data_IF_920913567455
#
_entry.id   IF_920913567455
#
_cell.length_a   1.000
_cell.length_b   1.000
_cell.length_c   1.000
_cell.angle_alpha   90.00
_cell.angle_beta   90.00
_cell.angle_gamma   90.00
#
_symmetry.space_group_name_H-M   'P 1'
#
loop_
_entity.id
_entity.type
_entity.pdbx_description
1 polymer ?
#
# COMPACT_ATOMS: atom_id res chain seq x y z
N UNK A 1 0.06 -54.69 -34.55
CA UNK A 1 1.19 -53.86 -34.44
C UNK A 1 0.37 -52.09 -34.77
N UNK A 2 -0.80 -52.08 -34.24
CA UNK A 2 -1.57 -51.37 -34.08
C UNK A 2 -1.69 -50.43 -32.25
N UNK A 3 -1.26 -51.08 -31.36
CA UNK A 3 -1.17 -50.54 -29.98
C UNK A 3 -0.20 -49.60 -29.31
N UNK A 4 0.96 -49.87 -30.35
CA UNK A 4 2.00 -49.41 -29.34
C UNK A 4 1.70 -47.56 -30.63
N UNK A 5 1.74 -47.10 -31.20
CA UNK A 5 1.18 -45.81 -31.94
C UNK A 5 0.62 -45.40 -30.62
N UNK A 6 -0.53 -45.37 -30.04
CA UNK A 6 -1.27 -44.54 -29.12
C UNK A 6 -1.10 -43.79 -27.67
N UNK A 7 0.15 -44.60 -27.57
CA UNK A 7 0.82 -43.94 -26.29
C UNK A 7 2.19 -42.74 -26.54
N UNK A 8 2.23 -43.09 -27.31
CA UNK A 8 3.35 -41.75 -28.13
C UNK A 8 2.58 -40.29 -28.01
N UNK A 9 1.21 -40.18 -28.32
CA UNK A 9 0.27 -39.23 -28.07
C UNK A 9 0.09 -38.52 -26.72
N UNK A 10 -0.11 -39.48 -25.83
CA UNK A 10 -1.04 -38.91 -24.58
C UNK A 10 0.67 -38.05 -23.76
N UNK A 11 2.02 -38.32 -24.44
CA UNK A 11 2.88 -38.41 -23.47
C UNK A 11 3.42 -36.64 -24.02
N UNK A 12 3.01 -36.65 -25.37
CA UNK A 12 3.74 -34.86 -25.98
C UNK A 12 2.63 -33.96 -25.38
N UNK A 13 1.47 -34.10 -25.24
CA UNK A 13 0.28 -33.26 -24.82
C UNK A 13 0.55 -32.96 -22.92
N UNK A 14 1.29 -33.61 -22.35
CA UNK A 14 1.49 -33.34 -20.97
C UNK A 14 2.64 -32.75 -20.79
N UNK A 15 3.66 -32.34 -21.90
CA UNK A 15 5.15 -31.65 -21.54
C UNK A 15 4.79 -30.70 -22.19
N UNK A 16 3.89 -29.94 -22.83
CA UNK A 16 3.54 -29.04 -23.54
C UNK A 16 3.17 -27.70 -22.41
N UNK A 17 2.50 -28.47 -21.47
CA UNK A 17 1.45 -27.58 -20.52
C UNK A 17 2.29 -27.15 -19.46
N UNK A 18 3.31 -27.58 -18.89
CA UNK A 18 3.98 -27.06 -18.04
C UNK A 18 4.92 -25.82 -18.15
N UNK A 19 4.63 -25.31 -18.96
CA UNK A 19 5.36 -24.03 -19.20
C UNK A 19 4.38 -22.44 -19.14
N UNK A 20 3.16 -22.61 -18.13
CA UNK A 20 1.97 -21.41 -18.30
C UNK A 20 1.76 -21.35 -16.38
N UNK A 21 2.98 -21.73 -15.71
CA UNK A 21 2.40 -21.23 -14.67
C UNK A 21 3.31 -19.78 -14.60
N UNK A 22 2.56 -18.70 -15.34
CA UNK A 22 2.85 -17.65 -14.81
C UNK A 22 2.82 -17.28 -13.81
N UNK A 23 3.90 -16.98 -13.34
CA UNK A 23 4.40 -15.63 -12.19
C UNK A 23 3.06 -14.90 -11.75
N UNK A 24 2.41 -14.87 -11.12
CA UNK A 24 1.26 -13.59 -10.85
C UNK A 24 2.14 -12.68 -10.61
N UNK A 25 2.43 -12.02 -11.32
CA UNK A 25 3.43 -10.96 -10.80
C UNK A 25 2.47 -9.53 -9.82
N UNK A 26 1.99 -10.08 -8.90
CA UNK A 26 1.80 -9.00 -7.38
C UNK A 26 2.77 -8.17 -7.53
N UNK A 27 2.81 -6.89 -7.94
CA UNK A 27 3.40 -6.01 -7.45
C UNK A 27 3.68 -5.64 -5.84
N UNK A 28 4.45 -5.04 -5.69
CA UNK A 28 4.66 -4.76 -3.88
C UNK A 28 3.79 -4.08 -3.54
N UNK A 29 3.02 -4.87 -2.05
CA UNK A 29 1.84 -4.19 -1.28
C UNK A 29 2.68 -2.86 -0.65
N UNK A 30 2.29 -1.99 -0.74
CA UNK A 30 2.24 -0.55 0.02
C UNK A 30 0.98 -0.46 0.71
N UNK A 31 1.49 0.13 2.14
CA UNK A 31 0.60 0.67 2.94
C UNK A 31 0.70 2.48 3.00
N UNK A 32 0.06 3.28 3.24
CA UNK A 32 0.24 4.46 3.11
C UNK A 32 -0.94 4.70 4.29
N UNK A 33 -0.59 5.46 5.42
CA UNK A 33 -0.97 5.20 6.41
C UNK A 33 -1.21 6.72 7.15
N UNK A 34 -2.36 7.40 6.57
CA UNK A 34 -2.80 9.08 6.79
C UNK A 34 -3.17 8.81 8.57
N UNK A 35 -2.05 9.77 8.81
CA UNK A 35 -2.45 10.03 10.36
C UNK A 35 -3.81 10.59 10.99
N UNK A 36 -3.63 10.37 12.33
CA UNK A 36 -5.17 10.92 12.68
C UNK A 36 -6.61 10.03 12.20
N UNK A 37 -7.88 11.08 12.33
CA UNK A 37 -9.00 10.94 12.19
C UNK A 37 -9.83 10.91 12.96
N UNK A 38 -11.13 11.01 12.76
CA UNK A 38 -12.02 10.92 13.18
C UNK A 38 -12.17 12.27 14.33
N UNK A 39 -12.12 12.07 15.84
CA UNK A 39 -12.13 13.20 17.12
C UNK A 39 -10.69 13.42 16.87
N UNK A 40 -9.80 12.84 16.45
CA UNK A 40 -8.39 13.26 16.20
C UNK A 40 -7.92 13.87 14.87
N UNK A 41 -7.80 15.04 15.30
CA UNK A 41 -7.22 16.19 14.39
C UNK A 41 -5.83 16.00 13.77
N UNK A 42 -5.14 15.89 14.93
CA UNK A 42 -3.61 16.08 14.74
C UNK A 42 -3.77 17.07 15.29
N UNK A 43 -2.34 17.79 14.03
CA UNK A 43 -1.81 19.57 14.04
C UNK A 43 -3.20 20.21 13.56
N UNK A 44 -3.38 21.60 14.31
CA UNK A 44 -4.26 22.81 13.73
C UNK A 44 -3.24 23.78 13.39
N UNK A 45 -3.41 23.83 12.34
CA UNK A 45 -2.71 25.33 12.06
C UNK A 45 -3.33 26.76 12.07
N UNK A 46 -2.45 27.74 11.99
CA UNK A 46 -3.71 28.66 12.26
C UNK A 46 -4.56 29.26 11.80
N UNK A 47 -4.82 28.51 10.74
CA UNK A 47 -6.02 28.90 9.66
C UNK A 47 -6.73 27.96 10.18
N UNK A 48 -6.95 27.09 11.18
CA UNK A 48 -8.13 25.98 11.66
C UNK A 48 -7.82 24.93 10.78
N UNK A 49 -6.83 24.56 9.71
CA UNK A 49 -6.55 23.26 8.74
C UNK A 49 -6.17 22.10 9.91
N UNK A 50 -6.76 21.27 9.89
CA UNK A 50 -6.25 19.94 10.62
C UNK A 50 -5.77 19.22 9.70
N UNK A 51 -4.37 18.85 10.34
CA UNK A 51 -3.37 17.45 9.54
C UNK A 51 -4.11 16.50 9.19
N UNK A 52 -5.18 15.73 9.88
CA UNK A 52 -6.06 14.90 9.53
C UNK A 52 -6.51 14.78 8.46
N UNK A 53 -6.82 16.27 7.70
CA UNK A 53 -7.92 16.32 6.79
C UNK A 53 -6.51 16.44 5.32
N UNK A 54 -5.31 16.72 5.56
CA UNK A 54 -3.73 16.77 4.38
C UNK A 54 -3.69 15.72 4.34
N UNK A 55 -3.40 15.01 5.40
CA UNK A 55 -2.68 13.51 5.38
C UNK A 55 -3.69 12.48 5.21
N UNK A 56 -5.00 12.55 5.02
CA UNK A 56 -6.08 12.23 4.10
C UNK A 56 -6.19 12.16 2.38
N UNK A 57 -6.21 13.69 2.27
CA UNK A 57 -6.04 14.32 1.06
C UNK A 57 -4.87 14.09 0.26
N UNK A 58 -3.57 13.82 0.81
CA UNK A 58 -2.27 13.40 0.09
C UNK A 58 -2.18 11.90 -0.27
N UNK A 59 -2.52 10.89 0.96
CA UNK A 59 -3.05 9.54 0.53
C UNK A 59 -3.61 9.48 -0.45
N UNK A 60 -5.10 9.87 -0.63
CA UNK A 60 -6.37 9.91 -1.75
C UNK A 60 -5.40 10.22 -3.10
N UNK A 61 -4.15 11.26 -3.19
CA UNK A 61 -3.96 11.63 -4.46
C UNK A 61 -2.76 10.43 -4.51
N UNK A 62 -2.07 10.17 -3.86
CA UNK A 62 -1.11 8.86 -3.95
C UNK A 62 -1.61 7.60 -4.97
N UNK A 63 -3.19 7.41 -4.81
CA UNK A 63 -4.33 6.25 -5.36
C UNK A 63 -4.10 7.16 -6.57
N UNK A 64 -4.81 8.55 -6.63
CA UNK A 64 -5.08 9.05 -8.33
C UNK A 64 -4.05 8.68 -9.27
N UNK A 65 -2.78 9.50 -8.66
CA UNK A 65 -1.67 9.15 -9.50
C UNK A 65 -1.25 7.53 -9.45
N UNK A 66 -1.33 7.28 -8.66
CA UNK A 66 -1.18 5.43 -8.98
C UNK A 66 -1.40 4.93 -10.29
N UNK A 67 -3.08 5.04 -10.82
CA UNK A 67 -4.55 5.31 -11.06
C UNK A 67 -3.69 5.91 -12.18
N UNK A 68 -3.34 6.94 -12.23
CA UNK A 68 -3.96 7.59 -13.62
C UNK A 68 -1.93 7.67 -14.47
N UNK A 69 -1.07 7.51 -13.95
CA UNK A 69 0.68 7.38 -14.46
C UNK A 69 1.05 5.94 -14.71
N UNK A 70 0.53 5.04 -13.65
CA UNK A 70 1.32 3.36 -13.43
C UNK A 70 0.00 2.75 -13.65
N UNK A 71 -1.21 2.70 -14.16
CA UNK A 71 -2.14 2.19 -13.97
C UNK A 71 -2.54 1.19 -13.21
N UNK A 72 -2.54 1.50 -11.71
CA UNK A 72 -2.78 0.75 -10.50
C UNK A 72 -1.22 -0.52 -10.73
N UNK A 73 -0.35 -0.25 -10.94
CA UNK A 73 1.07 -1.55 -11.01
C UNK A 73 1.62 -1.61 -9.50
N UNK A 74 1.49 -0.39 -8.92
CA UNK A 74 1.13 -0.44 -7.58
C UNK A 74 0.39 -1.14 -6.14
N UNK A 75 0.57 -2.25 -5.66
CA UNK A 75 -0.69 -2.55 -4.69
C UNK A 75 -0.66 -2.14 -3.73
N UNK A 76 -1.39 -0.27 -3.24
CA UNK A 76 -1.96 0.81 -2.29
C UNK A 76 -3.04 0.69 -1.99
N UNK A 77 -2.40 0.92 -0.14
CA UNK A 77 -4.05 0.37 0.38
C UNK A 77 -3.44 1.27 1.27
N UNK A 78 -4.63 2.01 1.86
CA UNK A 78 -4.58 2.96 3.39
C UNK A 78 -5.15 2.54 4.34
N UNK A 79 -4.69 2.82 5.34
CA UNK A 79 -5.15 2.39 6.82
C UNK A 79 -6.60 3.26 7.13
N UNK A 80 -6.97 4.48 6.02
CA UNK A 80 -8.19 4.98 6.18
C UNK A 80 -8.46 5.51 5.02
N UNK A 81 -9.58 5.68 4.97
CA UNK A 81 -10.61 5.97 3.23
C UNK A 81 -11.25 7.09 3.32
N UNK A 82 -11.60 7.66 4.31
CA UNK A 82 -12.53 8.56 5.24
C UNK A 82 -11.99 9.43 6.41
N UNK A 83 -12.73 9.75 6.93
CA UNK A 83 -12.33 10.46 8.06
C UNK A 83 -12.83 9.86 9.81
N UNK A 84 -12.12 8.70 9.44
CA UNK A 84 -12.63 7.78 10.54
C UNK A 84 -10.94 7.67 11.77
N UNK A 85 -11.46 7.47 12.94
CA UNK A 85 -10.22 7.49 14.04
C UNK A 85 -9.64 5.62 13.72
N UNK A 86 -8.91 5.28 13.45
CA UNK A 86 -7.79 3.88 13.43
C UNK A 86 -6.90 3.60 14.69
N UNK A 87 -7.27 3.23 15.56
CA UNK A 87 -6.09 2.79 16.65
C UNK A 87 -4.51 2.26 16.25
N UNK A 88 -3.61 2.80 16.91
CA UNK A 88 -2.98 2.99 16.55
C UNK A 88 -2.44 1.43 16.09
N UNK A 89 -2.37 0.11 16.99
CA UNK A 89 -2.64 -0.91 17.05
C UNK A 89 -3.07 -1.60 15.50
N UNK A 90 -4.11 -1.15 15.26
CA UNK A 90 -4.97 -1.86 14.18
C UNK A 90 -4.39 -1.56 12.66
N UNK A 91 -3.54 -0.45 12.95
CA UNK A 91 -2.78 0.20 11.78
C UNK A 91 -1.76 -0.81 10.87
N UNK A 92 -1.35 -1.24 12.55
CA UNK A 92 0.30 -2.17 12.26
C UNK A 92 -0.29 -3.44 11.87
N UNK A 93 -1.58 -3.75 12.30
CA UNK A 93 -2.31 -5.22 12.23
C UNK A 93 -2.64 -5.37 10.78
N UNK A 94 -2.79 -4.09 10.05
CA UNK A 94 -3.22 -4.20 8.66
C UNK A 94 -1.99 -4.42 7.89
N UNK A 95 -1.00 -4.25 7.87
CA UNK A 95 0.38 -4.03 7.57
C UNK A 95 0.85 -5.54 7.98
N UNK A 96 0.76 -6.02 8.83
CA UNK A 96 1.25 -7.62 9.06
C UNK A 96 0.42 -8.55 8.32
N UNK A 97 -1.33 -8.17 8.12
CA UNK A 97 -2.13 -9.11 7.84
C UNK A 97 -2.04 -9.26 6.11
N UNK A 98 -2.10 -8.21 5.56
CA UNK A 98 -1.68 -8.35 4.37
C UNK A 98 -0.24 -8.42 3.69
N UNK A 99 1.03 -8.28 4.20
CA UNK A 99 2.08 -9.19 4.25
C UNK A 99 2.81 -7.69 3.66
N UNK A 100 2.23 -6.24 4.12
CA UNK A 100 2.90 -5.15 3.14
C UNK A 100 4.32 -5.53 3.30
N UNK A 101 5.27 -5.27 2.27
CA UNK A 101 6.55 -5.02 1.28
C UNK A 101 6.96 -3.63 2.13
N UNK A 102 6.41 -2.37 2.29
CA UNK A 102 6.41 -0.85 2.56
C UNK A 102 5.36 -0.44 3.58
N UNK A 103 5.72 0.32 4.78
CA UNK A 103 4.67 0.99 5.06
C UNK A 103 4.65 2.20 5.18
N UNK A 104 4.09 3.43 4.80
CA UNK A 104 4.19 4.73 5.12
C UNK A 104 3.74 5.62 5.94
N UNK A 105 3.50 5.99 6.80
CA UNK A 105 3.30 6.62 8.08
C UNK A 105 2.84 8.34 7.38
N UNK A 106 2.20 9.15 6.75
CA UNK A 106 1.90 10.21 6.79
C UNK A 106 1.42 11.31 7.37
N UNK A 107 2.67 12.04 7.99
CA UNK A 107 2.33 13.54 9.37
C UNK A 107 2.32 14.86 8.39
N UNK A 108 1.36 15.80 9.20
CA UNK A 108 2.24 17.06 9.41
C UNK A 108 2.64 17.38 10.94
N UNK A 109 4.38 17.68 10.69
CA UNK A 109 4.83 18.04 11.98
C UNK A 109 4.12 19.40 12.14
N UNK A 110 4.41 19.75 13.49
CA UNK A 110 4.26 20.96 13.79
C UNK A 110 5.37 21.43 15.05
N UNK A 111 5.88 22.65 14.52
CA UNK A 111 6.53 23.20 15.49
C UNK A 111 6.27 24.48 16.33
N UNK A 112 6.31 24.84 17.48
CA UNK A 112 6.52 26.55 18.20
C UNK A 112 6.78 27.15 17.55
N UNK A 113 8.50 27.39 17.01
CA UNK A 113 9.47 28.18 16.24
C UNK A 113 8.62 28.15 14.86
N UNK A 114 8.56 29.55 14.58
CA UNK A 114 8.00 29.66 12.67
C UNK A 114 9.48 29.43 12.04
N UNK A 115 10.95 29.52 12.31
CA UNK A 115 10.84 28.67 11.45
C UNK A 115 11.68 27.26 11.04
N UNK A 116 11.22 26.54 11.75
CA UNK A 116 11.35 24.61 11.64
C UNK A 116 10.27 24.10 10.68
N UNK A 117 10.97 24.54 9.74
CA UNK A 117 9.78 23.89 8.42
C UNK A 117 10.74 22.83 7.54
N UNK A 118 10.67 21.47 8.27
CA UNK A 118 11.87 20.03 8.62
C UNK A 118 11.38 18.87 7.74
N UNK A 119 11.20 18.54 6.79
CA UNK A 119 10.54 17.00 6.50
C UNK A 119 11.25 16.09 6.81
N UNK A 120 10.61 15.04 7.79
CA UNK A 120 11.37 13.88 8.70
C UNK A 120 10.86 12.82 8.37
N UNK A 121 11.39 12.08 7.93
CA UNK A 121 11.35 10.72 7.23
C UNK A 121 11.72 9.77 8.60
N UNK A 122 10.94 8.82 9.16
CA UNK A 122 11.59 7.95 10.07
C UNK A 122 11.64 6.23 9.41
N UNK A 123 12.78 5.68 9.04
CA UNK A 123 12.62 4.47 8.48
C UNK A 123 12.39 3.30 9.58
N UNK A 124 11.90 2.91 9.99
CA UNK A 124 11.67 0.94 10.56
C UNK A 124 11.93 -0.01 10.03
N UNK A 125 13.19 -0.18 10.14
CA UNK A 125 13.80 -1.75 9.69
C UNK A 125 13.55 -2.69 10.38
N UNK A 126 12.19 -3.59 10.17
CA UNK A 126 11.97 -4.57 11.06
C UNK A 126 13.05 -5.79 11.04
N UNK A 127 13.74 -6.03 11.96
CA UNK A 127 14.30 -7.20 12.35
C UNK A 127 13.61 -8.66 12.09
#
# INVERSE_FOLDING_TARGET
>A
MKRFLTICFCFGLFLGWSFAIGQEKNGPIIILDPGHGGLDYGAVGVNGVREKDIVLAVGKEVLRLNKELYGNQLNIYLTRYSDTLIWLGHRAKLAKALRANLFVSIHCNQATRKKHKVLKSLYNIPT
#
